data_IF_306263122505
#
_entry.id   IF_306263122505
#
_cell.length_a   1.000
_cell.length_b   1.000
_cell.length_c   1.000
_cell.angle_alpha   90.00
_cell.angle_beta   90.00
_cell.angle_gamma   90.00
#
_symmetry.space_group_name_H-M   'P 1'
#
loop_
_entity.id
_entity.type
_entity.pdbx_description
1 polymer ?
#
# COMPACT_ATOMS: atom_id res chain seq x y z
N UNK A 1 56.29 -17.86 3.17
CA UNK A 1 55.09 -17.35 4.90
C UNK A 1 53.82 -16.86 3.84
N UNK A 2 52.97 -17.53 4.21
CA UNK A 2 51.78 -15.84 4.05
C UNK A 2 52.06 -15.72 5.30
N UNK A 3 51.63 -14.05 4.92
CA UNK A 3 51.75 -13.01 5.98
C UNK A 3 50.48 -13.00 7.06
N UNK A 4 50.15 -13.13 8.23
CA UNK A 4 49.38 -13.48 8.74
C UNK A 4 48.03 -12.41 8.43
N UNK A 5 46.68 -13.07 7.84
CA UNK A 5 45.66 -11.94 7.30
C UNK A 5 45.28 -10.86 8.97
N UNK A 6 45.41 -9.81 8.35
CA UNK A 6 44.81 -9.20 9.32
C UNK A 6 43.82 -8.84 9.80
N UNK A 7 43.08 -8.86 10.73
CA UNK A 7 41.48 -9.00 11.24
C UNK A 7 41.03 -7.77 11.39
N UNK A 8 39.69 -7.77 10.19
CA UNK A 8 39.08 -6.21 9.69
C UNK A 8 38.38 -6.08 11.69
N UNK A 9 38.14 -4.87 12.35
CA UNK A 9 37.56 -4.47 13.14
C UNK A 9 36.28 -4.29 12.75
N UNK A 10 35.38 -5.36 13.29
CA UNK A 10 33.52 -5.68 13.32
C UNK A 10 33.25 -4.07 13.05
N UNK A 11 33.84 -3.26 14.15
CA UNK A 11 32.41 -2.06 14.74
C UNK A 11 33.00 -1.01 13.50
N UNK A 12 34.04 -0.75 12.98
CA UNK A 12 34.64 0.51 12.34
C UNK A 12 35.16 0.13 11.08
N UNK A 13 35.82 -1.26 10.44
CA UNK A 13 35.96 -1.91 9.79
C UNK A 13 37.51 -1.78 9.57
N UNK A 14 37.73 -0.71 10.35
CA UNK A 14 40.06 -1.01 10.44
C UNK A 14 40.92 -1.80 10.30
N UNK A 15 41.97 -2.10 9.59
CA UNK A 15 42.20 -2.92 9.53
C UNK A 15 43.49 -3.25 10.72
N UNK A 16 43.73 -2.87 10.63
CA UNK A 16 45.08 -2.40 12.39
C UNK A 16 44.48 -2.85 13.30
N UNK A 17 44.69 -3.78 13.54
CA UNK A 17 44.32 -4.54 15.50
C UNK A 17 45.54 -4.96 15.97
N UNK A 18 45.45 -4.93 17.30
CA UNK A 18 46.51 -6.02 17.89
C UNK A 18 45.70 -7.26 19.07
N UNK A 19 46.50 -8.24 19.02
CA UNK A 19 46.12 -8.70 19.84
C UNK A 19 45.70 -8.43 21.16
N UNK A 20 44.87 -8.76 21.99
CA UNK A 20 44.32 -8.31 23.29
C UNK A 20 43.90 -9.32 24.55
N UNK A 21 44.57 -10.09 24.29
CA UNK A 21 43.66 -10.98 25.49
C UNK A 21 43.50 -12.49 25.20
N UNK A 22 43.09 -13.71 25.93
CA UNK A 22 42.04 -13.92 25.33
C UNK A 22 40.98 -14.00 26.46
N UNK A 23 39.31 -14.58 26.12
CA UNK A 23 37.95 -14.75 26.71
C UNK A 23 37.41 -16.08 26.25
N UNK A 24 37.06 -16.81 27.25
CA UNK A 24 36.74 -17.71 27.19
C UNK A 24 37.29 -18.85 25.99
N UNK A 25 38.54 -19.01 26.03
CA UNK A 25 39.47 -19.72 25.12
C UNK A 25 39.54 -19.26 23.46
N UNK A 26 39.13 -17.61 23.50
CA UNK A 26 39.24 -17.37 21.93
C UNK A 26 39.84 -16.02 22.53
N UNK A 27 40.71 -16.18 21.23
CA UNK A 27 41.80 -14.81 20.90
C UNK A 27 40.38 -13.28 20.58
N UNK A 28 40.87 -12.07 21.82
CA UNK A 28 40.35 -11.01 21.26
C UNK A 28 41.57 -9.74 21.02
N UNK A 29 41.09 -9.50 19.91
CA UNK A 29 41.71 -7.98 19.39
C UNK A 29 41.20 -6.84 20.06
N UNK A 30 41.94 -6.23 19.86
CA UNK A 30 41.38 -4.62 19.99
C UNK A 30 42.23 -3.41 18.51
N UNK A 31 41.34 -2.99 18.25
CA UNK A 31 41.21 -1.82 17.44
C UNK A 31 41.87 -0.48 17.58
N UNK A 32 43.24 -0.60 16.82
CA UNK A 32 43.56 0.57 16.75
C UNK A 32 42.60 2.37 16.68
N UNK A 33 41.74 2.22 15.88
CA UNK A 33 40.94 3.18 15.50
C UNK A 33 39.77 3.83 16.61
N UNK A 34 39.06 2.91 16.73
CA UNK A 34 37.80 3.20 18.05
C UNK A 34 37.79 2.41 19.06
N UNK A 35 39.60 1.94 19.26
CA UNK A 35 39.19 1.09 20.69
C UNK A 35 38.63 -0.15 21.30
N UNK A 36 37.28 -0.46 20.59
CA UNK A 36 36.84 -1.48 20.55
C UNK A 36 37.51 -3.01 20.49
N UNK A 37 37.06 -3.67 21.49
CA UNK A 37 37.84 -5.01 21.94
C UNK A 37 36.63 -6.62 20.97
N UNK A 38 37.16 -7.11 20.45
CA UNK A 38 36.68 -7.98 19.94
C UNK A 38 37.18 -9.39 19.62
N UNK A 39 36.40 -10.40 19.29
CA UNK A 39 36.94 -11.74 19.24
C UNK A 39 36.83 -12.45 17.48
N UNK A 40 37.19 -13.06 16.98
CA UNK A 40 37.39 -13.10 16.04
C UNK A 40 36.14 -14.38 15.88
N UNK A 41 35.77 -15.37 16.74
CA UNK A 41 34.42 -16.36 16.53
C UNK A 41 33.17 -15.49 16.53
N UNK A 42 33.25 -14.49 17.39
CA UNK A 42 31.88 -14.11 17.24
C UNK A 42 31.66 -13.74 15.65
N UNK A 43 30.97 -14.60 15.20
CA UNK A 43 29.94 -14.21 13.52
C UNK A 43 29.01 -13.29 13.95
N UNK A 44 28.86 -12.74 15.17
CA UNK A 44 28.27 -11.63 15.18
C UNK A 44 28.55 -10.77 14.79
N UNK A 45 28.31 -10.05 13.57
CA UNK A 45 27.69 -9.21 14.44
C UNK A 45 27.85 -7.95 14.20
N UNK A 46 28.47 -7.69 12.71
CA UNK A 46 28.85 -6.31 12.72
C UNK A 46 27.41 -5.76 12.55
N UNK A 47 26.88 -4.53 12.84
CA UNK A 47 25.47 -4.19 12.88
C UNK A 47 24.96 -4.09 11.71
N UNK A 48 25.29 -4.02 10.33
CA UNK A 48 25.31 -5.31 9.22
C UNK A 48 24.43 -6.36 9.67
N UNK A 49 24.78 -7.63 10.03
CA UNK A 49 24.19 -8.38 9.79
C UNK A 49 22.65 -8.79 10.84
N UNK A 50 23.03 -7.67 12.05
CA UNK A 50 21.87 -7.46 12.85
C UNK A 50 20.94 -6.58 11.44
N UNK A 51 21.23 -5.70 11.03
CA UNK A 51 20.23 -5.30 10.11
C UNK A 51 19.54 -6.06 9.27
N UNK A 52 20.36 -7.31 8.82
CA UNK A 52 19.74 -8.10 7.73
C UNK A 52 18.61 -8.69 8.37
N UNK A 53 19.34 -9.26 9.25
CA UNK A 53 18.09 -10.21 10.25
C UNK A 53 16.88 -9.43 10.31
N UNK A 54 16.88 -8.00 10.88
CA UNK A 54 15.73 -7.21 10.95
C UNK A 54 15.13 -7.00 9.69
N UNK A 55 15.88 -6.57 8.74
CA UNK A 55 15.31 -6.36 7.07
C UNK A 55 14.69 -7.41 6.67
N UNK A 56 14.54 -8.91 7.18
CA UNK A 56 14.24 -10.24 7.02
C UNK A 56 13.16 -10.24 7.87
N UNK A 57 13.01 -10.43 9.14
CA UNK A 57 11.47 -9.93 10.02
C UNK A 57 10.43 -9.04 9.26
N UNK A 58 10.90 -7.96 8.45
CA UNK A 58 9.82 -7.08 8.06
C UNK A 58 9.64 -7.76 6.79
N UNK A 59 10.46 -7.63 5.92
CA UNK A 59 10.21 -8.22 4.20
C UNK A 59 9.64 -9.79 4.30
N UNK A 60 10.02 -11.10 4.87
CA UNK A 60 10.38 -12.10 4.53
C UNK A 60 9.33 -12.96 5.52
N UNK A 61 8.09 -12.77 5.72
CA UNK A 61 7.10 -13.51 6.51
C UNK A 61 7.96 -14.49 7.25
N UNK A 62 8.68 -14.28 7.79
CA UNK A 62 9.11 -14.68 9.21
C UNK A 62 9.10 -14.01 10.55
N UNK A 63 8.66 -15.05 11.36
CA UNK A 63 8.70 -14.83 12.84
C UNK A 63 9.37 -14.60 13.83
N UNK A 64 9.78 -13.97 14.83
CA UNK A 64 11.13 -14.11 15.90
C UNK A 64 11.57 -15.04 16.01
N UNK A 65 10.73 -16.33 16.33
CA UNK A 65 11.20 -17.71 16.67
C UNK A 65 11.68 -18.42 15.47
N UNK A 66 11.05 -17.81 14.02
CA UNK A 66 11.74 -19.02 13.04
C UNK A 66 13.02 -18.33 12.52
N UNK A 67 13.59 -16.80 12.84
CA UNK A 67 14.71 -16.19 13.04
C UNK A 67 15.88 -16.26 14.37
N UNK A 68 15.05 -16.69 15.24
CA UNK A 68 15.76 -17.09 16.67
C UNK A 68 16.69 -18.52 16.04
N UNK A 69 15.78 -19.97 15.42
CA UNK A 69 16.60 -20.59 15.05
C UNK A 69 17.57 -20.45 13.65
N UNK A 70 17.10 -19.60 13.03
CA UNK A 70 17.85 -19.49 11.68
C UNK A 70 19.48 -18.98 12.03
N UNK A 71 19.47 -17.44 12.80
CA UNK A 71 21.03 -16.84 13.14
C UNK A 71 21.64 -17.20 14.50
N UNK A 72 20.87 -18.32 15.37
CA UNK A 72 21.28 -18.96 16.34
C UNK A 72 21.56 -17.77 17.63
N UNK A 73 20.61 -16.86 17.59
CA UNK A 73 20.89 -15.63 18.30
C UNK A 73 18.77 -15.88 19.44
N UNK A 74 18.93 -15.48 20.78
CA UNK A 74 17.80 -15.45 21.60
C UNK A 74 16.65 -14.48 20.62
N UNK A 75 15.54 -15.09 20.87
CA UNK A 75 14.43 -14.37 20.79
C UNK A 75 14.15 -13.07 21.31
N UNK A 76 14.71 -13.06 22.71
CA UNK A 76 14.56 -12.10 23.43
C UNK A 76 16.27 -11.03 22.94
N UNK A 77 17.14 -11.17 22.86
CA UNK A 77 18.14 -10.59 22.22
C UNK A 77 17.72 -10.09 20.54
N UNK A 78 16.93 -10.63 19.52
CA UNK A 78 16.80 -9.91 18.31
C UNK A 78 15.16 -9.24 18.55
N UNK A 79 14.48 -9.21 19.39
CA UNK A 79 13.05 -8.32 19.88
C UNK A 79 14.05 -6.95 20.50
N UNK A 80 15.01 -6.72 21.46
CA UNK A 80 16.17 -6.03 21.26
C UNK A 80 16.42 -5.49 20.37
N UNK A 81 16.92 -6.09 19.35
CA UNK A 81 17.48 -5.13 18.28
C UNK A 81 16.47 -4.55 17.38
N UNK A 82 15.64 -5.62 17.01
CA UNK A 82 14.49 -4.58 16.36
C UNK A 82 13.58 -3.72 16.77
N UNK A 83 13.31 -3.58 18.47
CA UNK A 83 13.07 -2.66 18.71
C UNK A 83 13.65 -1.41 18.81
N UNK A 84 14.99 -1.62 18.76
CA UNK A 84 16.00 -0.42 18.64
C UNK A 84 15.95 0.05 17.28
N UNK A 85 15.91 -0.92 16.16
CA UNK A 85 15.65 -0.35 14.73
C UNK A 85 14.27 0.13 14.47
N UNK A 86 13.09 -0.26 15.05
CA UNK A 86 11.73 0.33 14.55
C UNK A 86 11.77 1.53 14.90
N UNK A 87 12.24 1.70 16.32
CA UNK A 87 12.28 3.45 16.45
C UNK A 87 13.38 4.51 15.69
N UNK A 88 14.28 4.03 14.93
CA UNK A 88 15.15 4.55 14.03
C UNK A 88 14.52 4.46 12.90
N UNK A 89 13.74 4.48 12.35
CA UNK A 89 12.65 4.32 10.84
C UNK A 89 13.15 6.07 10.27
N UNK A 90 14.23 5.59 8.60
CA UNK A 90 14.21 6.87 8.06
C UNK A 90 13.36 7.73 7.60
N UNK A 91 13.38 8.71 7.12
CA UNK A 91 12.80 9.92 7.03
C UNK A 91 12.65 9.42 5.30
N UNK A 92 11.32 9.36 5.24
CA UNK A 92 10.56 9.55 3.57
C UNK A 92 10.79 10.49 2.66
N UNK A 93 11.57 10.64 2.13
CA UNK A 93 11.42 11.46 0.59
C UNK A 93 11.14 11.47 -0.47
N UNK A 94 10.39 12.53 -1.23
CA UNK A 94 10.16 12.51 -2.52
C UNK A 94 10.41 12.54 -3.69
N UNK A 95 10.98 12.05 -3.76
CA UNK A 95 11.63 11.68 -5.51
C UNK A 95 10.87 12.94 -6.59
N UNK A 96 11.55 13.64 -6.88
CA UNK A 96 11.27 14.54 -8.14
C UNK A 96 11.40 13.72 -8.86
N UNK A 97 9.88 13.65 -10.09
CA UNK A 97 9.87 13.48 -11.08
C UNK A 97 9.75 14.45 -12.31
N UNK A 98 10.02 14.87 -13.40
CA UNK A 98 10.29 15.87 -14.40
C UNK A 98 9.31 15.58 -15.26
N UNK A 99 8.65 13.87 -15.70
CA UNK A 99 7.31 14.27 -16.31
C UNK A 99 6.00 14.14 -15.82
N UNK A 100 4.73 14.37 -15.95
CA UNK A 100 3.53 14.14 -15.73
C UNK A 100 3.41 12.70 -14.94
N UNK A 101 2.95 12.56 -13.99
CA UNK A 101 2.45 11.46 -13.18
C UNK A 101 1.15 11.41 -13.37
N UNK A 102 0.76 9.49 -13.74
CA UNK A 102 -0.05 9.10 -13.00
C UNK A 102 -0.86 8.68 -11.39
N UNK A 103 -1.00 9.00 -11.03
CA UNK A 103 -0.72 9.05 -9.29
C UNK A 103 -2.66 7.93 -8.97
N UNK A 104 -2.01 7.10 -8.17
CA UNK A 104 -3.10 6.22 -7.65
C UNK A 104 -2.77 6.55 -6.45
N UNK A 105 -4.17 6.56 -5.77
CA UNK A 105 -4.54 6.84 -4.24
C UNK A 105 -5.58 5.95 -3.72
N UNK A 106 -5.45 5.10 -2.35
CA UNK A 106 -5.94 4.28 -1.86
C UNK A 106 -5.46 4.26 0.02
N UNK A 107 -6.30 4.14 0.33
CA UNK A 107 -6.54 3.46 1.93
C UNK A 107 -6.03 2.51 2.25
N UNK A 108 -5.85 1.79 4.13
CA UNK A 108 -5.82 0.62 4.23
C UNK A 108 -6.12 0.92 5.59
N UNK A 109 -6.61 -0.35 6.44
CA UNK A 109 -6.69 -0.17 7.80
C UNK A 109 -5.91 -1.23 8.30
N UNK A 110 -5.30 -1.22 9.63
CA UNK A 110 -4.50 -1.90 10.40
C UNK A 110 -5.13 -2.56 11.61
N UNK A 111 -4.88 -3.47 12.47
CA UNK A 111 -5.31 -3.08 13.85
C UNK A 111 -4.84 -2.63 14.58
N UNK A 112 -5.43 -1.68 15.81
CA UNK A 112 -4.71 -0.64 16.61
C UNK A 112 -5.30 0.74 16.30
N UNK A 113 -6.50 0.80 15.29
CA UNK A 113 -6.57 1.82 13.98
C UNK A 113 -5.33 2.58 13.86
N UNK A 114 -4.86 1.81 12.53
CA UNK A 114 -3.42 2.57 11.88
C UNK A 114 -4.24 2.68 10.50
N UNK A 115 -4.46 3.40 9.83
CA UNK A 115 -5.00 3.22 8.52
C UNK A 115 -3.67 3.83 7.94
N UNK A 116 -3.42 3.46 6.84
CA UNK A 116 -2.28 4.08 5.19
C UNK A 116 -2.92 4.47 4.55
N UNK A 117 -2.70 5.64 4.28
CA UNK A 117 -2.78 6.25 2.69
C UNK A 117 -1.89 6.41 2.03
N UNK A 118 -1.24 5.52 0.43
CA UNK A 118 -0.60 5.63 -0.14
C UNK A 118 -0.66 6.58 -1.13
N UNK A 119 0.24 7.25 -1.51
CA UNK A 119 0.26 7.93 -3.19
C UNK A 119 1.45 7.38 -3.90
N UNK A 120 1.14 6.50 -5.11
CA UNK A 120 1.54 5.72 -5.32
C UNK A 120 1.70 6.50 -7.26
N UNK A 121 2.71 6.74 -7.56
CA UNK A 121 3.13 7.09 -9.34
C UNK A 121 2.81 5.43 -9.56
N UNK A 122 1.97 5.71 -10.60
CA UNK A 122 1.67 4.35 -11.49
C UNK A 122 2.14 4.49 -12.93
N UNK A 123 3.26 5.53 -13.25
CA UNK A 123 3.89 5.62 -14.44
C UNK A 123 5.36 4.61 -13.93
N UNK A 124 6.25 5.39 -12.47
CA UNK A 124 7.30 4.41 -12.16
C UNK A 124 7.02 3.45 -11.66
N UNK A 125 5.85 3.01 -11.15
CA UNK A 125 5.00 1.86 -10.76
C UNK A 125 5.71 1.86 -9.38
N UNK A 126 5.97 3.10 -8.85
CA UNK A 126 7.01 3.61 -6.85
C UNK A 126 6.10 3.78 -5.90
N UNK A 127 6.17 3.68 -4.78
CA UNK A 127 4.84 4.55 -3.84
C UNK A 127 6.08 5.86 -3.59
N UNK A 128 5.64 6.83 -4.02
CA UNK A 128 5.88 8.21 -3.97
C UNK A 128 5.80 8.76 -2.46
N UNK A 129 4.71 9.02 -1.89
CA UNK A 129 4.41 9.36 -0.52
C UNK A 129 3.39 8.38 0.32
N UNK A 130 3.55 8.65 1.26
CA UNK A 130 2.29 8.02 2.45
C UNK A 130 1.71 8.77 3.33
N UNK A 131 0.54 8.30 4.07
CA UNK A 131 0.53 8.89 5.46
C UNK A 131 -0.08 7.76 6.42
N UNK A 132 0.44 7.65 7.64
CA UNK A 132 -0.25 6.73 8.80
C UNK A 132 -0.83 7.80 9.61
N UNK A 133 -2.05 7.42 9.86
CA UNK A 133 -3.24 8.34 10.76
C UNK A 133 -3.93 7.29 11.43
N UNK A 134 -4.59 7.86 12.06
CA UNK A 134 -5.95 7.27 12.56
C UNK A 134 -7.34 7.40 11.37
N UNK A 135 -7.20 8.04 11.11
CA UNK A 135 -8.57 7.95 10.10
C UNK A 135 -8.00 8.77 8.59
N UNK A 136 -9.36 8.27 7.74
CA UNK A 136 -9.10 8.96 6.21
C UNK A 136 -9.92 10.49 6.39
N UNK A 137 -8.94 11.83 6.34
CA UNK A 137 -9.46 12.75 6.76
C UNK A 137 -9.21 13.86 5.34
N UNK A 138 -9.94 14.26 4.02
CA UNK A 138 -10.04 15.46 3.50
C UNK A 138 -8.65 16.61 3.59
N UNK A 139 -8.67 16.75 4.79
CA UNK A 139 -7.99 18.15 4.60
C UNK A 139 -6.23 17.62 4.62
N UNK A 140 -6.24 15.96 5.60
CA UNK A 140 -4.76 15.51 5.58
C UNK A 140 -4.15 15.24 4.21
N UNK A 141 -5.54 14.70 3.35
CA UNK A 141 -5.07 14.28 1.87
C UNK A 141 -4.88 15.44 1.32
N UNK A 142 -5.22 16.65 1.03
CA UNK A 142 -4.88 17.78 0.65
C UNK A 142 -3.93 18.47 0.80
N UNK A 143 -3.22 18.13 1.89
CA UNK A 143 -1.90 18.34 2.73
C UNK A 143 -0.92 17.50 1.78
N UNK A 144 -1.30 16.47 2.01
CA UNK A 144 0.22 15.60 1.19
C UNK A 144 -0.07 15.66 -0.02
N UNK A 145 -1.05 16.30 -0.75
CA UNK A 145 -1.23 16.56 -2.46
C UNK A 145 -0.26 17.82 -2.43
N UNK A 146 -0.39 19.10 -1.63
CA UNK A 146 0.18 20.44 -2.55
C UNK A 146 1.75 19.75 -1.55
N UNK A 147 1.95 18.88 -0.43
CA UNK A 147 3.21 17.93 -0.06
C UNK A 147 4.14 18.03 -1.71
N UNK A 148 3.30 16.97 -2.27
CA UNK A 148 3.77 16.22 -3.75
C UNK A 148 3.50 17.36 -4.49
N UNK A 149 2.83 18.15 -4.78
CA UNK A 149 3.29 19.15 -5.69
C UNK A 149 4.34 20.31 -5.45
N UNK A 150 4.08 20.50 -3.74
CA UNK A 150 5.57 21.68 -3.64
C UNK A 150 6.74 21.31 -4.09
N UNK A 151 7.21 20.35 -4.27
CA UNK A 151 8.33 19.52 -4.33
C UNK A 151 8.63 19.50 -6.14
N UNK A 152 7.43 20.04 -6.78
CA UNK A 152 7.64 20.08 -8.05
C UNK A 152 7.01 19.08 -9.29
N UNK A 153 6.58 17.52 -8.18
CA UNK A 153 5.53 16.60 -8.82
C UNK A 153 4.23 17.63 -9.58
N UNK A 154 4.36 16.99 -11.05
CA UNK A 154 3.78 17.05 -11.94
C UNK A 154 2.25 16.07 -11.64
N UNK A 155 1.06 16.51 -11.72
CA UNK A 155 -0.22 15.46 -11.38
C UNK A 155 -1.16 15.44 -12.64
N UNK A 156 -1.11 14.61 -13.73
CA UNK A 156 -1.64 14.15 -15.13
C UNK A 156 -3.07 13.86 -14.49
N UNK A 157 -3.46 12.66 -13.52
CA UNK A 157 -4.51 12.42 -13.25
C UNK A 157 -4.56 11.90 -11.69
N UNK A 158 -5.78 11.35 -11.12
CA UNK A 158 -6.01 10.56 -10.11
C UNK A 158 -6.81 9.31 -9.90
N UNK A 159 -6.36 8.72 -9.88
CA UNK A 159 -7.27 6.97 -9.74
C UNK A 159 -7.49 6.76 -8.03
N UNK A 160 -8.73 6.54 -8.13
CA UNK A 160 -9.10 6.64 -6.77
C UNK A 160 -10.28 5.42 -6.62
N UNK A 161 -10.07 4.57 -4.96
CA UNK A 161 -11.39 3.50 -5.01
C UNK A 161 -13.02 4.36 -4.90
N UNK A 162 -13.08 5.65 -4.34
CA UNK A 162 -13.89 6.72 -4.25
C UNK A 162 -14.79 6.90 -2.61
N UNK A 163 -13.39 6.87 -1.77
CA UNK A 163 -13.55 7.22 -0.77
C UNK A 163 -14.01 8.66 -0.25
N UNK A 164 -14.93 9.25 0.25
CA UNK A 164 -15.40 10.55 0.17
C UNK A 164 -14.33 11.76 0.47
N UNK A 165 -13.45 10.92 1.26
CA UNK A 165 -12.37 11.82 2.07
C UNK A 165 -11.45 12.14 0.76
N UNK A 166 -10.96 11.32 0.19
CA UNK A 166 -9.95 10.96 -0.67
C UNK A 166 -10.78 11.69 -1.87
N UNK A 167 -11.43 12.01 -2.27
CA UNK A 167 -12.26 12.64 -3.85
C UNK A 167 -12.36 14.08 -3.15
N UNK A 168 -12.80 14.27 -1.83
CA UNK A 168 -12.48 16.18 -1.48
C UNK A 168 -11.05 16.38 -1.06
N UNK A 169 -10.02 15.44 -0.75
CA UNK A 169 -9.30 16.37 -0.72
C UNK A 169 -8.08 16.32 -1.81
N UNK A 170 -8.73 15.81 -2.91
CA UNK A 170 -8.74 15.82 -4.25
C UNK A 170 -8.28 16.57 -4.96
N UNK A 171 -10.18 17.26 -4.86
CA UNK A 171 -10.72 18.53 -5.19
C UNK A 171 -10.47 19.23 -4.68
N UNK A 172 -9.81 19.82 -3.57
CA UNK A 172 -9.13 20.24 -2.77
C UNK A 172 -7.47 20.86 -3.66
N UNK A 173 -7.15 20.07 -3.40
CA UNK A 173 -5.15 20.62 -3.67
C UNK A 173 -5.40 20.34 -5.17
N UNK A 174 -6.29 19.65 -5.92
CA UNK A 174 -5.83 19.69 -7.57
C UNK A 174 -7.46 19.40 -8.26
N UNK A 175 -7.91 20.91 -8.28
CA UNK A 175 -8.89 20.79 -8.58
C UNK A 175 -9.68 20.64 -10.35
N UNK A 176 -8.40 20.91 -10.84
CA UNK A 176 -8.29 20.86 -12.64
C UNK A 176 -7.54 19.16 -12.93
N UNK A 177 -7.22 18.34 -12.20
CA UNK A 177 -6.69 17.34 -12.60
C UNK A 177 -7.64 16.19 -13.05
N UNK A 178 -7.84 15.52 -13.90
CA UNK A 178 -8.10 14.11 -14.38
C UNK A 178 -8.45 13.06 -13.09
N UNK A 179 -9.81 12.84 -12.95
CA UNK A 179 -10.17 11.84 -11.69
C UNK A 179 -10.37 11.21 -12.36
N UNK A 180 -10.05 9.72 -12.27
CA UNK A 180 -10.70 8.44 -12.02
C UNK A 180 -11.18 7.12 -11.23
N UNK A 181 -12.05 7.29 -11.32
CA UNK A 181 -13.01 5.96 -10.15
C UNK A 181 -12.60 4.30 -10.67
N UNK A 182 -11.61 4.08 -9.04
CA UNK A 182 -11.53 2.28 -10.00
C UNK A 182 -12.74 1.62 -10.18
N UNK A 183 -12.28 1.37 -11.55
CA UNK A 183 -13.64 0.27 -12.17
C UNK A 183 -13.94 -1.22 -11.47
N UNK A 184 -12.71 -1.59 -11.06
CA UNK A 184 -12.82 -2.76 -10.12
C UNK A 184 -13.50 -2.31 -8.90
N UNK A 185 -13.03 -1.49 -8.12
CA UNK A 185 -13.73 -1.18 -6.65
C UNK A 185 -15.45 -0.77 -7.35
N UNK A 186 -15.94 -0.40 -7.96
CA UNK A 186 -17.21 -0.18 -8.07
C UNK A 186 -17.78 -1.14 -9.05
N UNK A 187 -17.53 -1.97 -9.47
CA UNK A 187 -17.78 -3.44 -10.35
C UNK A 187 -18.31 -4.25 -8.74
N UNK A 188 -17.03 -4.56 -8.01
CA UNK A 188 -17.07 -5.41 -6.86
C UNK A 188 -18.19 -4.88 -6.18
N UNK A 189 -18.35 -3.64 -5.64
CA UNK A 189 -19.40 -3.19 -4.66
C UNK A 189 -20.70 -3.27 -5.47
N UNK A 190 -21.05 -2.82 -6.54
CA UNK A 190 -22.27 -3.42 -7.25
C UNK A 190 -22.64 -4.72 -7.16
N UNK A 191 -21.90 -5.58 -7.70
CA UNK A 191 -22.05 -7.27 -7.73
C UNK A 191 -22.16 -7.58 -6.29
N UNK A 192 -21.69 -7.23 -5.27
CA UNK A 192 -21.48 -7.91 -4.14
C UNK A 192 -23.48 -7.41 -3.54
N UNK A 193 -23.80 -6.19 -3.59
CA UNK A 193 -25.10 -5.53 -3.17
C UNK A 193 -26.14 -6.35 -4.17
N UNK A 194 -25.70 -6.90 -5.36
CA UNK A 194 -27.11 -6.86 -6.01
C UNK A 194 -26.93 -8.74 -6.49
N UNK A 195 -25.90 -9.32 -5.16
CA UNK A 195 -26.16 -10.74 -5.00
C UNK A 195 -25.80 -11.41 -6.66
N UNK A 196 -25.49 -12.65 -6.23
CA UNK A 196 -25.46 -14.00 -7.04
C UNK A 196 -26.43 -14.06 -7.71
N UNK A 197 -27.95 -14.39 -6.95
CA UNK A 197 -29.19 -14.78 -7.29
C UNK A 197 -29.99 -13.58 -7.69
N UNK A 198 -30.58 -12.87 -8.12
CA UNK A 198 -31.35 -11.18 -7.55
C UNK A 198 -32.48 -12.05 -8.38
N UNK A 199 -33.66 -11.28 -7.81
CA UNK A 199 -35.45 -11.84 -8.17
C UNK A 199 -35.93 -11.10 -9.01
N UNK A 200 -35.71 -9.76 -8.89
CA UNK A 200 -36.67 -8.56 -9.51
C UNK A 200 -35.73 -8.55 -10.92
N UNK A 201 -36.09 -8.24 -11.94
CA UNK A 201 -35.56 -8.07 -13.34
C UNK A 201 -35.35 -6.69 -13.73
N UNK A 202 -35.40 -5.71 -12.31
CA UNK A 202 -34.42 -4.34 -12.28
C UNK A 202 -32.81 -4.61 -11.95
N UNK A 203 -32.90 -5.87 -10.87
CA UNK A 203 -31.46 -6.32 -10.23
C UNK A 203 -30.63 -6.83 -10.90
N UNK A 204 -31.51 -8.01 -11.86
CA UNK A 204 -30.34 -8.88 -13.08
C UNK A 204 -30.22 -8.15 -14.07
N UNK A 205 -30.86 -7.46 -14.41
CA UNK A 205 -30.34 -6.33 -15.75
C UNK A 205 -29.16 -5.35 -15.25
N UNK A 206 -29.16 -5.00 -14.10
CA UNK A 206 -28.16 -3.73 -13.60
C UNK A 206 -27.26 -4.45 -13.43
N UNK A 207 -27.22 -6.05 -12.52
CA UNK A 207 -26.29 -6.95 -12.44
C UNK A 207 -25.33 -7.21 -13.76
N UNK A 208 -25.97 -7.48 -14.59
CA UNK A 208 -25.24 -7.59 -15.58
C UNK A 208 -24.48 -6.35 -16.24
N UNK A 209 -25.66 -5.00 -16.11
CA UNK A 209 -24.43 -4.01 -16.87
C UNK A 209 -23.12 -3.87 -15.90
N UNK A 210 -23.45 -3.62 -14.53
CA UNK A 210 -22.11 -4.02 -13.57
C UNK A 210 -21.06 -4.87 -13.79
N UNK A 211 -21.45 -5.89 -14.31
CA UNK A 211 -20.91 -7.03 -14.87
C UNK A 211 -19.78 -7.02 -16.06
N UNK A 212 -20.26 -5.82 -16.36
CA UNK A 212 -19.25 -5.28 -18.10
C UNK A 212 -18.33 -4.40 -17.49
N UNK A 213 -18.81 -3.36 -16.46
CA UNK A 213 -17.51 -2.13 -16.33
C UNK A 213 -16.13 -2.81 -16.86
N UNK A 214 -15.81 -3.47 -16.03
CA UNK A 214 -14.20 -3.57 -16.26
C UNK A 214 -13.85 -4.25 -17.65
N UNK A 215 -14.86 -4.80 -18.69
CA UNK A 215 -14.49 -5.14 -19.97
C UNK A 215 -13.94 -4.29 -20.75
N UNK A 216 -14.93 -3.01 -20.98
CA UNK A 216 -15.01 -1.85 -21.93
C UNK A 216 -13.16 -1.46 -21.96
N UNK A 217 -12.94 -1.40 -23.41
CA UNK A 217 -12.06 -0.93 -23.58
C UNK A 217 -11.77 0.22 -24.36
N UNK A 218 -13.26 0.49 -25.81
CA UNK A 218 -12.84 0.99 -26.56
C UNK A 218 -14.45 2.44 -26.15
N UNK A 219 -14.23 3.58 -26.65
CA UNK A 219 -15.60 4.72 -27.15
C UNK A 219 -17.07 3.89 -27.03
N UNK A 220 -17.00 3.14 -28.27
CA UNK A 220 -18.60 2.59 -28.52
C UNK A 220 -18.74 1.93 -27.56
N UNK A 221 -17.69 1.06 -26.65
CA UNK A 221 -18.43 -0.11 -26.09
C UNK A 221 -18.94 0.49 -24.93
N UNK A 222 -18.16 2.40 -24.42
CA UNK A 222 -18.79 3.03 -23.30
C UNK A 222 -19.88 3.39 -23.33
N UNK A 223 -19.78 4.09 -24.79
CA UNK A 223 -21.68 4.98 -24.99
C UNK A 223 -22.67 3.81 -25.55
N UNK A 224 -22.27 2.60 -25.57
CA UNK A 224 -23.15 1.82 -25.29
C UNK A 224 -23.23 1.46 -24.23
N UNK A 225 -22.64 1.04 -23.62
CA UNK A 225 -22.86 0.97 -21.74
C UNK A 225 -23.53 1.90 -21.18
N UNK A 226 -23.07 3.16 -21.64
CA UNK A 226 -23.77 4.15 -20.87
C UNK A 226 -25.53 4.29 -21.56
N UNK A 227 -25.82 4.50 -23.04
CA UNK A 227 -27.23 4.13 -23.29
C UNK A 227 -28.08 3.47 -22.65
N UNK A 228 -27.51 1.82 -22.60
CA UNK A 228 -27.99 1.11 -21.85
C UNK A 228 -28.54 1.29 -20.43
N UNK A 229 -27.38 1.88 -19.96
CA UNK A 229 -27.64 2.52 -18.29
C UNK A 229 -28.74 3.06 -17.95
N UNK A 230 -28.90 3.79 -19.35
CA UNK A 230 -29.86 5.25 -18.76
C UNK A 230 -31.27 4.65 -19.82
N UNK A 231 -31.41 3.89 -20.78
CA UNK A 231 -32.51 2.78 -20.56
C UNK A 231 -33.29 2.45 -19.31
N UNK A 232 -31.90 1.72 -19.09
CA UNK A 232 -32.56 0.61 -17.69
C UNK A 232 -33.05 1.84 -16.92
N UNK A 233 -32.50 2.77 -16.52
CA UNK A 233 -33.00 3.85 -15.49
C UNK A 233 -33.88 4.56 -15.73
N UNK A 234 -34.51 4.91 -16.87
CA UNK A 234 -35.74 5.47 -17.47
C UNK A 234 -36.71 3.94 -17.35
N UNK A 235 -36.55 2.76 -17.66
CA UNK A 235 -37.42 1.83 -17.70
C UNK A 235 -37.70 1.33 -16.24
N UNK A 236 -36.51 1.71 -15.03
CA UNK A 236 -36.87 0.95 -14.23
C UNK A 236 -37.30 2.26 -13.01
N UNK A 237 -37.45 3.84 -13.55
CA UNK A 237 -37.87 4.61 -12.59
C UNK A 237 -39.13 4.57 -11.33
N UNK A 238 -39.76 3.53 -12.24
CA UNK A 238 -40.97 3.32 -10.70
C UNK A 238 -40.41 2.45 -9.92
N UNK A 239 -39.68 1.43 -10.14
CA UNK A 239 -38.99 0.49 -9.08
C UNK A 239 -38.13 1.09 -8.08
N UNK A 240 -37.14 2.56 -8.55
CA UNK A 240 -36.41 3.02 -7.87
C UNK A 240 -36.72 3.95 -7.15
N UNK A 241 -38.26 4.46 -7.39
CA UNK A 241 -38.93 5.73 -6.61
C UNK A 241 -40.02 5.22 -5.47
N UNK A 242 -40.03 3.63 -5.59
CA UNK A 242 -40.49 2.86 -4.50
C UNK A 242 -40.54 3.27 -3.40
N UNK A 243 -41.46 3.66 -2.33
CA UNK A 243 -41.29 3.72 -1.09
C UNK A 243 -41.88 2.43 -0.24
N UNK A 244 -41.36 2.56 0.54
CA UNK A 244 -41.97 1.52 2.29
C UNK A 244 -43.21 1.38 2.03
N UNK A 245 -43.65 0.30 2.28
CA UNK A 245 -45.07 0.19 2.38
C UNK A 245 -45.06 -1.34 3.45
N UNK A 246 -46.72 -1.25 4.21
CA UNK A 246 -46.46 -2.44 5.09
C UNK A 246 -46.95 -3.90 4.31
N UNK A 247 -46.97 -3.75 3.00
CA UNK A 247 -47.02 -5.10 2.15
C UNK A 247 -45.88 -5.32 1.19
N UNK A 248 -45.02 -5.04 1.83
CA UNK A 248 -43.98 -5.42 0.73
C UNK A 248 -42.81 -6.28 1.77
N UNK A 249 -42.64 -7.38 1.54
CA UNK A 249 -41.58 -8.81 2.17
C UNK A 249 -40.44 -7.67 2.58
N UNK A 250 -40.06 -8.28 3.94
CA UNK A 250 -38.61 -7.76 4.41
C UNK A 250 -37.25 -8.49 3.24
N UNK A 251 -37.75 -9.42 2.48
CA UNK A 251 -36.33 -9.95 1.29
C UNK A 251 -36.66 -8.92 0.36
N UNK A 252 -38.14 -8.71 -0.08
CA UNK A 252 -37.96 -7.77 -1.40
C UNK A 252 -37.63 -6.50 -1.39
N UNK A 253 -37.76 -5.85 0.37
CA UNK A 253 -37.54 -4.18 0.25
C UNK A 253 -35.96 -4.42 0.30
N UNK A 254 -34.98 -5.01 1.10
CA UNK A 254 -33.60 -5.43 1.09
C UNK A 254 -32.93 -5.50 -0.33
N UNK A 255 -33.76 -5.94 -1.48
CA UNK A 255 -33.29 -6.48 -2.43
C UNK A 255 -33.59 -4.85 -3.36
N UNK A 256 -34.51 -4.12 -3.06
CA UNK A 256 -34.46 -2.86 -3.54
C UNK A 256 -33.71 -1.27 -2.93
N UNK A 257 -33.62 -1.70 -1.77
CA UNK A 257 -32.57 -0.85 -1.02
C UNK A 257 -31.03 -1.13 -2.00
N UNK A 258 -30.63 -2.32 -2.31
CA UNK A 258 -29.54 -2.56 -2.60
C UNK A 258 -29.27 -2.52 -3.99
N UNK A 259 -30.51 -2.35 -5.11
CA UNK A 259 -30.49 -1.89 -6.31
C UNK A 259 -30.62 -0.53 -6.40
N UNK A 260 -31.42 0.06 -5.32
CA UNK A 260 -31.26 1.99 -5.37
C UNK A 260 -29.76 2.32 -4.94
N UNK A 261 -28.24 1.33 -3.89
CA UNK A 261 -27.48 1.79 -3.97
C UNK A 261 -26.42 1.41 -4.74
N UNK A 262 -26.18 0.37 -5.41
CA UNK A 262 -26.20 0.37 -6.80
C UNK A 262 -26.19 1.03 -7.96
N UNK A 263 -27.33 1.72 -8.03
CA UNK A 263 -27.78 2.71 -9.31
C UNK A 263 -26.94 3.85 -8.32
N UNK A 264 -26.97 4.91 -7.38
CA UNK A 264 -26.24 5.58 -6.87
C UNK A 264 -25.36 5.30 -7.35
N UNK A 265 -24.38 4.75 -6.88
CA UNK A 265 -23.24 4.66 -6.61
C UNK A 265 -22.62 4.07 -8.87
N UNK A 266 -23.23 3.93 -9.68
CA UNK A 266 -22.67 4.06 -10.48
C UNK A 266 -23.30 5.43 -11.13
N UNK A 267 -24.16 5.80 -10.89
CA UNK A 267 -24.71 7.16 -11.45
C UNK A 267 -23.64 8.84 -10.68
N UNK A 268 -23.44 8.05 -8.96
CA UNK A 268 -22.23 8.85 -8.84
C UNK A 268 -21.22 8.65 -9.32
N UNK A 269 -20.24 7.73 -10.37
CA UNK A 269 -19.35 7.70 -10.42
C UNK A 269 -19.55 7.70 -12.11
N UNK A 270 -19.96 7.66 -13.33
CA UNK A 270 -20.51 7.93 -14.10
C UNK A 270 -19.25 8.68 -14.83
N UNK A 271 -19.40 10.06 -14.81
CA UNK A 271 -18.64 11.40 -14.93
C UNK A 271 -17.11 11.23 -14.89
N UNK A 272 -16.73 10.06 -14.12
CA UNK A 272 -15.19 10.16 -13.86
C UNK A 272 -14.41 8.55 -13.89
N UNK A 273 -16.10 7.72 -13.86
CA UNK A 273 -15.26 5.99 -14.48
C UNK A 273 -14.70 5.34 -15.65
N UNK A 274 -14.49 6.43 -16.77
CA UNK A 274 -14.21 6.04 -18.08
C UNK A 274 -13.20 7.14 -18.08
N UNK A 275 -12.48 7.50 -17.72
CA UNK A 275 -11.45 8.68 -17.85
C UNK A 275 -10.53 7.46 -19.15
N UNK A 276 -10.14 6.61 -18.54
CA UNK A 276 -9.04 5.54 -19.15
C UNK A 276 -9.40 5.00 -20.40
N UNK A 277 -10.90 5.36 -21.14
CA UNK A 277 -10.90 4.98 -22.57
C UNK A 277 -10.69 5.70 -23.40
N UNK A 278 -10.54 6.98 -22.85
CA UNK A 278 -10.21 8.23 -23.83
C UNK A 278 -8.93 8.21 -23.77
N UNK A 279 -8.08 8.00 -22.39
CA UNK A 279 -6.59 8.44 -22.14
C UNK A 279 -6.45 6.97 -21.92
N UNK A 280 -5.73 6.05 -22.58
CA UNK A 280 -5.48 4.61 -22.44
C UNK A 280 -4.06 4.19 -21.54
N UNK A 281 -3.26 5.52 -21.04
CA UNK A 281 -2.35 5.72 -20.52
C UNK A 281 -3.12 5.99 -18.83
N UNK A 282 -3.97 6.34 -18.30
CA UNK A 282 -4.86 6.30 -17.01
C UNK A 282 -5.16 5.29 -16.15
N UNK A 283 -4.64 5.23 -15.44
CA UNK A 283 -5.33 3.94 -14.56
C UNK A 283 -6.46 3.63 -14.53
N UNK A 284 -7.20 2.27 -15.14
CA UNK A 284 -8.26 2.46 -14.47
C UNK A 284 -8.93 1.45 -13.08
N UNK A 285 -7.78 1.22 -12.60
CA UNK A 285 -7.88 0.22 -11.33
C UNK A 285 -6.91 0.46 -10.33
N UNK A 286 -7.20 0.75 -9.01
CA UNK A 286 -5.98 0.39 -7.79
C UNK A 286 -5.81 -0.88 -7.59
N UNK A 287 -5.55 -1.31 -8.52
CA UNK A 287 -5.43 -3.13 -7.81
C UNK A 287 -4.06 -3.26 -7.70
N UNK A 288 -3.20 -2.73 -8.38
CA UNK A 288 -1.62 -2.50 -7.79
C UNK A 288 -1.35 -1.97 -6.10
N UNK A 289 -2.11 -0.91 -5.60
CA UNK A 289 -2.54 -0.58 -3.81
C UNK A 289 -3.17 -2.19 -3.42
N UNK A 290 -4.17 -2.68 -3.89
CA UNK A 290 -5.05 -3.28 -3.37
C UNK A 290 -3.56 -4.37 -3.47
N UNK A 291 -3.01 -5.43 -4.20
CA UNK A 291 -2.15 -5.93 -4.19
C UNK A 291 -0.82 -5.78 -3.18
N UNK A 292 -0.34 -4.02 -2.90
CA UNK A 292 0.83 -3.91 -2.14
C UNK A 292 0.09 -4.14 -0.94
N UNK A 293 -0.96 -3.37 -0.42
CA UNK A 293 -1.43 -3.78 0.74
C UNK A 293 -1.58 -5.36 1.18
N UNK A 294 -1.96 -6.12 0.42
CA UNK A 294 -2.53 -7.53 0.91
C UNK A 294 -1.09 -8.28 1.03
N UNK A 295 0.25 -7.86 0.73
CA UNK A 295 1.34 -8.31 0.74
C UNK A 295 1.67 -7.96 2.25
N UNK A 296 1.46 -6.62 2.64
CA UNK A 296 1.66 -5.95 3.63
C UNK A 296 1.02 -6.31 5.07
N UNK A 297 -0.22 -6.66 4.54
CA UNK A 297 -1.04 -7.17 5.93
C UNK A 297 -0.75 -8.70 6.36
N UNK A 298 -0.78 -9.37 5.12
CA UNK A 298 -0.01 -10.95 5.26
C UNK A 298 1.46 -10.66 5.88
N UNK A 299 2.43 -9.78 5.76
CA UNK A 299 3.67 -9.76 6.45
C UNK A 299 3.31 -9.19 8.18
N UNK A 300 2.41 -8.42 8.16
CA UNK A 300 2.18 -7.57 9.17
C UNK A 300 1.26 -8.81 10.32
N UNK A 301 0.50 -9.59 9.84
CA UNK A 301 -0.64 -10.77 10.72
C UNK A 301 0.46 -11.10 11.24
N UNK A 302 1.74 -11.64 10.88
CA UNK A 302 2.85 -13.03 11.30
C UNK A 302 3.25 -12.75 13.14
N UNK A 303 3.19 -10.88 12.76
CA UNK A 303 3.84 -10.42 14.10
C UNK A 303 2.67 -9.71 15.14
N UNK A 304 1.76 -10.90 15.55
CA UNK A 304 0.49 -10.69 16.64
C UNK A 304 1.18 -9.78 18.10
N UNK A 305 0.54 -8.88 18.62
CA UNK A 305 1.29 -8.15 19.34
C UNK A 305 2.18 -7.10 19.42
N UNK A 306 2.09 -6.79 18.03
CA UNK A 306 3.10 -5.32 18.17
C UNK A 306 1.74 -4.20 18.64
N UNK A 307 2.11 -3.17 19.37
CA UNK A 307 1.68 -2.05 19.93
C UNK A 307 1.17 -1.23 18.67
N UNK A 308 0.58 -0.55 18.89
CA UNK A 308 -0.06 0.58 18.19
C UNK A 308 1.33 1.31 17.16
N UNK A 309 1.93 1.89 18.03
CA UNK A 309 3.28 2.85 17.63
C UNK A 309 4.28 1.76 16.99
N UNK A 310 4.61 0.63 17.07
CA UNK A 310 5.22 -0.85 16.52
C UNK A 310 4.73 -0.78 15.20
N UNK A 311 3.76 -1.18 15.20
CA UNK A 311 2.87 -1.50 14.01
C UNK A 311 3.18 0.03 13.30
N UNK A 312 2.97 1.06 13.28
CA UNK A 312 3.31 2.20 12.35
C UNK A 312 4.88 2.71 11.96
N UNK A 313 5.60 2.15 13.06
CA UNK A 313 7.44 2.31 12.47
C UNK A 313 7.55 1.13 11.53
N UNK A 314 6.62 -0.55 12.08
CA UNK A 314 6.79 -1.52 11.05
C UNK A 314 6.43 -1.31 9.58
N UNK A 315 5.27 -0.43 9.65
CA UNK A 315 4.85 -0.14 8.04
C UNK A 315 5.79 0.77 7.71
N UNK A 316 6.26 1.90 8.25
CA UNK A 316 7.46 2.85 7.72
C UNK A 316 8.74 1.72 6.95
N UNK A 317 9.09 0.71 7.57
CA UNK A 317 10.47 0.19 7.31
C UNK A 317 9.93 -0.79 6.30
N UNK A 318 8.91 -1.47 6.11
CA UNK A 318 8.07 -2.27 5.19
C UNK A 318 8.04 -1.59 3.74
N UNK A 319 7.68 0.09 3.83
CA UNK A 319 7.60 0.95 2.63
C UNK A 319 8.49 1.19 2.00
N UNK A 320 9.69 1.99 3.22
CA UNK A 320 11.09 2.40 3.17
C UNK A 320 11.52 0.60 2.35
N UNK A 321 12.21 -0.54 2.67
CA UNK A 321 12.71 -1.71 2.39
C UNK A 321 11.82 -1.59 0.46
N UNK A 322 11.01 -1.90 0.53
CA UNK A 322 10.34 -2.02 -0.80
C UNK A 322 10.66 -0.95 -1.63
N UNK A 323 10.42 0.29 -1.45
CA UNK A 323 11.44 1.02 -2.07
C UNK A 323 12.79 1.30 -2.88
N UNK A 324 13.30 0.96 -1.24
CA UNK A 324 14.64 0.49 -1.73
C UNK A 324 14.94 -0.58 -2.62
N UNK A 325 14.29 -1.60 -2.89
CA UNK A 325 14.44 -2.83 -3.81
C UNK A 325 13.53 -2.69 -4.94
N UNK A 326 13.07 -1.49 -5.03
CA UNK A 326 12.30 -1.06 -6.34
C UNK A 326 13.50 -0.14 -7.04
N UNK A 327 14.42 0.45 -6.36
CA UNK A 327 15.49 1.57 -6.70
C UNK A 327 16.30 0.28 -7.34
N UNK A 328 16.99 -0.50 -6.76
CA UNK A 328 17.66 -1.19 -7.17
C UNK A 328 17.58 -2.37 -8.68
N UNK A 329 16.62 -2.71 -8.75
CA UNK A 329 15.63 -2.96 -9.61
C UNK A 329 15.94 -2.39 -11.04
N UNK A 330 15.84 -0.87 -10.71
CA UNK A 330 16.37 0.13 -12.05
C UNK A 330 17.54 0.54 -12.30
N UNK A 331 18.18 -0.03 -11.39
CA UNK A 331 20.14 -0.28 -12.09
C UNK A 331 20.17 -0.98 -13.06
N UNK A 332 20.81 -0.34 -13.86
CA UNK A 332 21.33 -1.13 -15.25
C UNK A 332 22.41 -1.75 -14.32
N UNK A 333 22.21 -3.60 -15.06
CA UNK A 333 22.72 -4.23 -14.16
C UNK A 333 24.60 -4.10 -15.18
N UNK A 334 25.26 -3.75 -14.60
CA UNK A 334 26.92 -3.54 -14.92
C UNK A 334 26.60 -5.10 -15.00
#
# INVERSE_FOLDING_TARGET
MAAPRRKRCPHCGFLETSKWGRQGGHQRYKCKNCDTCFTSRRKDVSSANRFIWFKWWVLRKQTVAEISQMSGHSSRQLSRWFDAYLRAYPMWEINKCEEEINLLIDGTWFPNNVCLVLYRDETAKTTLFYRITDDERACEIAEDLNTIQGVGVKIKSVTTDGSSAIIRGVEQACPNVVRQRCVAHIQRECLSWLTRFPRSDAAKELRRLAGRICMLRSPAERDEWVARFEEWSTRHKAYLNRKSGPFVSGIEWKEHRMVCKAYTQLRRALPNMFKFVDSPDIPRTTSALESFFGQLKENISLHRGLSKRHSEEYVRWYLYFRHQMHLEKQKPRR
#
